data_IF_472286540578
#
_entry.id   IF_472286540578
#
_cell.length_a   1.000
_cell.length_b   1.000
_cell.length_c   1.000
_cell.angle_alpha   90.00
_cell.angle_beta   90.00
_cell.angle_gamma   90.00
#
_symmetry.space_group_name_H-M   'P 1'
#
loop_
_entity.id
_entity.type
_entity.pdbx_description
1 polymer ?
#
# COMPACT_ATOMS: atom_id res chain seq x y z
N UNK A 1 21.94 30.44 -20.41
CA UNK A 1 20.85 30.74 -19.56
C UNK A 1 19.85 29.69 -19.84
N UNK A 2 19.89 28.33 -19.46
CA UNK A 2 18.67 27.00 -19.71
C UNK A 2 18.27 27.16 -18.34
N UNK A 3 16.70 28.19 -18.41
CA UNK A 3 15.69 28.23 -17.12
C UNK A 3 15.16 26.49 -17.60
N UNK A 4 15.11 25.34 -16.67
CA UNK A 4 14.70 24.21 -16.71
C UNK A 4 13.48 24.82 -15.75
N UNK A 5 12.68 24.51 -17.02
CA UNK A 5 11.03 24.83 -15.52
C UNK A 5 10.65 23.56 -15.09
N UNK A 6 11.07 23.73 -13.80
CA UNK A 6 10.57 22.08 -12.95
C UNK A 6 8.99 22.16 -13.22
N UNK A 7 8.41 21.61 -13.58
CA UNK A 7 6.81 21.33 -13.37
C UNK A 7 6.14 21.07 -12.26
N UNK A 8 6.14 22.86 -11.44
CA UNK A 8 5.52 23.21 -9.96
C UNK A 8 4.33 22.49 -9.97
N UNK A 9 3.33 22.13 -11.14
CA UNK A 9 2.23 21.76 -11.35
C UNK A 9 1.81 20.68 -10.98
N UNK A 10 2.55 19.57 -10.46
CA UNK A 10 2.09 18.08 -9.72
C UNK A 10 1.70 18.47 -8.76
N UNK A 11 1.71 19.67 -7.99
CA UNK A 11 1.84 19.98 -6.86
C UNK A 11 0.09 20.83 -6.30
N UNK A 12 -0.67 20.22 -7.02
CA UNK A 12 -2.00 20.65 -6.40
C UNK A 12 -3.23 19.65 -6.87
N UNK A 13 -2.52 18.73 -6.16
CA UNK A 13 -3.70 17.37 -6.72
C UNK A 13 -4.12 17.58 -5.16
N UNK A 14 -5.89 17.76 -5.12
CA UNK A 14 -6.63 17.61 -3.76
C UNK A 14 -6.33 16.38 -2.95
N UNK A 15 -5.38 17.04 -1.88
CA UNK A 15 -5.46 15.99 -0.63
C UNK A 15 -6.56 15.05 0.19
N UNK A 16 -6.19 13.99 -0.51
CA UNK A 16 -8.05 13.40 0.28
C UNK A 16 -7.39 13.07 1.94
N UNK A 17 -7.98 13.19 2.74
CA UNK A 17 -7.41 12.95 3.88
C UNK A 17 -8.01 11.73 4.27
N UNK A 18 -7.28 10.57 5.47
CA UNK A 18 -7.89 9.82 5.82
C UNK A 18 -7.44 9.78 7.56
N UNK A 19 -8.75 9.52 8.36
CA UNK A 19 -8.68 9.87 9.88
C UNK A 19 -8.01 9.28 10.52
N UNK A 20 -7.02 10.39 11.08
CA UNK A 20 -6.24 9.12 11.93
C UNK A 20 -7.14 8.97 13.41
N UNK A 21 -8.01 8.90 13.67
CA UNK A 21 -8.92 8.00 14.81
C UNK A 21 -9.96 6.76 14.24
N UNK A 22 -10.17 6.87 13.13
CA UNK A 22 -11.11 6.20 12.57
C UNK A 22 -10.91 5.16 11.73
N UNK A 23 -9.84 5.72 10.36
CA UNK A 23 -9.91 4.98 9.44
C UNK A 23 -8.60 4.18 9.45
N UNK A 24 -7.29 5.11 9.87
CA UNK A 24 -5.92 4.57 10.18
C UNK A 24 -5.80 3.50 10.71
N UNK A 25 -6.71 2.59 12.74
CA UNK A 25 -6.32 1.82 12.80
C UNK A 25 -6.98 0.77 11.69
N UNK A 26 -7.79 0.75 11.14
CA UNK A 26 -8.43 -0.02 10.45
C UNK A 26 -7.49 -0.31 9.35
N UNK A 27 -7.20 0.26 8.81
CA UNK A 27 -6.03 0.14 7.46
C UNK A 27 -4.74 -0.80 8.12
N UNK A 28 -3.99 -0.33 9.48
CA UNK A 28 -3.22 -0.83 10.53
C UNK A 28 -3.11 -2.50 11.16
N UNK A 29 -4.59 -2.21 11.11
CA UNK A 29 -4.96 -4.19 11.38
C UNK A 29 -5.37 -4.99 10.12
N UNK A 30 -6.01 -4.54 8.94
CA UNK A 30 -5.53 -4.82 7.55
C UNK A 30 -3.74 -5.28 7.07
N UNK A 31 -3.43 -3.76 7.88
CA UNK A 31 -2.02 -4.39 7.21
C UNK A 31 -0.88 -5.35 8.43
N UNK A 32 -1.55 -5.63 9.55
CA UNK A 32 -0.76 -6.68 9.99
C UNK A 32 -1.24 -7.87 9.67
N UNK A 33 -2.04 -8.00 9.03
CA UNK A 33 -2.50 -9.27 8.02
C UNK A 33 -1.91 -9.42 6.97
N UNK A 34 -1.73 -8.51 6.08
CA UNK A 34 -1.69 -8.24 4.58
C UNK A 34 -1.17 -7.23 4.20
N UNK A 35 0.38 -7.47 3.87
CA UNK A 35 1.17 -5.93 4.13
C UNK A 35 1.32 -5.63 2.32
N UNK A 36 1.01 -6.71 1.32
CA UNK A 36 0.37 -6.13 -0.11
C UNK A 36 -0.60 -6.90 -0.12
N UNK A 37 -1.92 -6.19 -0.55
CA UNK A 37 -3.10 -6.69 -0.73
C UNK A 37 -3.19 -6.14 -2.12
N UNK A 38 -4.13 -7.69 -3.04
CA UNK A 38 -4.40 -7.77 -3.26
C UNK A 38 -5.65 -6.77 -4.61
N UNK A 39 -5.75 -6.32 -5.74
CA UNK A 39 -6.75 -5.27 -5.96
C UNK A 39 -7.92 -5.61 -5.11
N UNK A 40 -8.47 -6.93 -5.43
CA UNK A 40 -9.96 -6.94 -4.94
C UNK A 40 -9.97 -6.58 -2.94
N UNK A 41 -8.96 -7.35 -2.16
CA UNK A 41 -9.04 -6.80 -1.39
C UNK A 41 -8.84 -5.17 -1.23
N UNK A 42 -8.11 -5.13 -1.80
CA UNK A 42 -7.81 -2.94 -1.80
C UNK A 42 -9.48 -2.51 -1.90
N UNK A 43 -10.37 -3.18 -2.72
CA UNK A 43 -11.68 -2.41 -3.18
C UNK A 43 -12.18 -3.00 -2.10
N UNK A 44 -12.34 -4.09 -1.18
CA UNK A 44 -12.87 -4.70 -0.14
C UNK A 44 -12.85 -3.25 1.05
N UNK A 45 -11.42 -3.13 1.40
CA UNK A 45 -11.27 -2.66 2.23
C UNK A 45 -11.56 -0.89 1.77
N UNK A 46 -11.78 -0.26 0.99
CA UNK A 46 -11.96 0.86 0.09
C UNK A 46 -13.43 0.78 0.37
N UNK A 47 -14.36 0.21 0.14
CA UNK A 47 -15.84 0.08 0.37
C UNK A 47 -16.10 0.11 1.88
N UNK A 48 -15.41 -0.76 2.92
CA UNK A 48 -15.68 -0.90 4.32
C UNK A 48 -15.37 0.73 4.82
N UNK A 49 -14.44 1.33 4.50
CA UNK A 49 -14.11 2.36 4.93
C UNK A 49 -15.26 3.74 4.46
N UNK A 50 -15.45 3.47 3.50
CA UNK A 50 -16.86 4.57 2.47
C UNK A 50 -17.99 4.28 3.35
N UNK A 51 -18.51 3.10 4.09
CA UNK A 51 -19.58 2.65 5.17
C UNK A 51 -19.11 3.52 6.14
N UNK A 52 -17.95 4.04 6.65
CA UNK A 52 -18.12 4.48 8.28
C UNK A 52 -18.45 5.63 7.89
N UNK A 53 -18.75 6.25 9.60
CA UNK A 53 -19.78 8.00 9.54
C UNK A 53 -18.75 9.06 8.94
N UNK A 54 -17.46 9.12 8.91
CA UNK A 54 -16.49 9.78 8.57
C UNK A 54 -16.57 10.24 7.41
N UNK A 55 -16.77 9.20 6.51
CA UNK A 55 -17.37 8.94 5.25
C UNK A 55 -18.67 9.60 4.36
N UNK A 56 -19.61 9.82 5.83
CA UNK A 56 -20.63 10.25 5.13
C UNK A 56 -21.15 11.72 4.62
N UNK A 57 -19.35 12.20 5.45
CA UNK A 57 -19.58 13.60 5.68
C UNK A 57 -18.64 14.42 4.95
N UNK A 58 -17.68 13.70 4.45
CA UNK A 58 -16.74 13.58 3.77
C UNK A 58 -16.45 13.20 2.84
N UNK A 59 -15.42 13.37 1.67
CA UNK A 59 -15.13 13.12 0.26
C UNK A 59 -14.75 11.33 0.46
N UNK A 60 -15.26 10.53 -0.27
CA UNK A 60 -15.54 9.22 -0.17
C UNK A 60 -13.79 8.67 -0.95
N UNK A 61 -12.75 7.47 -0.31
CA UNK A 61 -12.40 6.97 -0.76
C UNK A 61 -12.13 6.29 -2.02
N UNK A 62 -10.68 5.96 -2.63
CA UNK A 62 -10.97 5.31 -4.05
C UNK A 62 -9.88 4.49 -4.16
N UNK A 63 -9.93 3.34 -4.17
CA UNK A 63 -8.94 2.24 -4.06
C UNK A 63 -7.41 2.48 -4.40
N UNK A 64 -7.54 3.99 -5.47
CA UNK A 64 -6.35 4.35 -4.92
C UNK A 64 -5.26 5.26 -4.07
N UNK A 65 -6.45 5.53 -3.14
CA UNK A 65 -5.92 5.90 -1.88
C UNK A 65 -5.71 5.30 -0.51
N UNK A 66 -6.07 4.14 -0.81
CA UNK A 66 -5.70 2.90 -0.20
C UNK A 66 -4.64 2.36 -0.06
N UNK A 67 -3.79 2.30 -1.83
CA UNK A 67 -2.78 1.48 -2.17
C UNK A 67 -1.90 2.62 -2.28
N UNK A 68 -1.82 3.94 -2.39
CA UNK A 68 -0.69 4.78 -1.66
C UNK A 68 -0.57 4.63 -0.43
N UNK A 69 -1.89 4.49 0.93
CA UNK A 69 -1.42 4.70 1.88
C UNK A 69 -0.45 3.16 2.22
N UNK A 70 -1.06 2.05 1.80
CA UNK A 70 0.39 0.84 1.89
C UNK A 70 1.38 1.15 1.03
N UNK A 71 1.85 1.84 0.34
CA UNK A 71 3.01 2.07 -0.09
C UNK A 71 3.89 2.48 1.07
N UNK A 72 2.87 3.99 1.38
CA UNK A 72 3.13 5.11 2.60
C UNK A 72 3.82 4.69 3.67
N UNK A 73 2.88 3.74 4.22
CA UNK A 73 2.81 2.74 5.33
C UNK A 73 4.44 2.06 5.40
N UNK A 74 4.56 1.30 4.34
CA UNK A 74 5.45 -0.03 4.13
C UNK A 74 6.62 0.52 4.09
N UNK A 75 6.63 2.26 3.14
CA UNK A 75 7.71 2.92 2.96
C UNK A 75 8.37 4.02 4.91
N UNK A 76 7.21 3.88 5.91
CA UNK A 76 7.64 4.17 7.09
C UNK A 76 8.00 3.35 7.81
N UNK A 77 7.81 1.84 7.84
CA UNK A 77 8.29 0.53 8.17
C UNK A 77 9.66 0.55 7.82
N UNK A 78 10.05 0.16 6.55
CA UNK A 78 11.49 0.15 6.50
C UNK A 78 12.13 1.52 6.58
N UNK A 79 11.56 2.75 6.54
CA UNK A 79 12.95 3.73 7.40
C UNK A 79 12.58 3.89 8.66
N UNK A 80 11.97 3.26 9.38
CA UNK A 80 11.99 3.21 10.91
C UNK A 80 12.65 2.15 11.55
N UNK A 81 13.34 1.07 10.23
CA UNK A 81 14.10 -0.09 10.79
C UNK A 81 15.49 0.12 10.42
N UNK A 82 15.41 1.31 9.56
CA UNK A 82 16.54 1.51 9.02
C UNK A 82 17.55 2.22 10.33
N UNK A 83 16.79 3.17 10.79
CA UNK A 83 17.08 4.57 11.52
C UNK A 83 17.73 3.80 13.41
N UNK A 84 16.85 3.12 13.54
CA UNK A 84 16.79 2.13 14.97
C UNK A 84 17.99 1.22 14.40
N UNK A 85 18.42 0.47 13.54
CA UNK A 85 19.10 -0.43 13.74
C UNK A 85 21.20 0.65 14.47
N UNK A 86 21.88 0.83 15.66
CA UNK A 86 22.70 1.10 15.61
C UNK A 86 23.88 -0.11 14.89
N UNK A 87 24.35 -0.07 13.24
CA UNK A 87 25.43 -0.23 12.98
C UNK A 87 26.11 -0.88 13.31
N UNK A 88 25.59 -2.47 13.57
CA UNK A 88 26.86 -3.77 13.76
C UNK A 88 26.33 -4.19 12.31
N UNK A 89 27.93 -4.27 11.16
CA UNK A 89 28.03 -4.33 10.57
C UNK A 89 28.50 -6.30 10.66
N UNK A 90 27.18 -6.95 9.94
CA UNK A 90 27.53 -8.43 9.66
C UNK A 90 26.62 -8.89 8.01
N UNK A 91 27.61 -9.01 6.92
CA UNK A 91 27.58 -9.57 5.72
C UNK A 91 26.97 -10.71 5.98
N UNK A 92 25.89 -11.11 4.75
CA UNK A 92 25.16 -12.29 4.70
C UNK A 92 24.14 -12.44 5.21
N UNK A 93 22.70 -12.70 4.86
CA UNK A 93 21.85 -13.79 4.46
C UNK A 93 20.57 -13.69 3.76
N UNK A 94 20.95 -14.30 2.31
CA UNK A 94 20.10 -14.43 1.62
C UNK A 94 18.17 -14.29 2.08
N UNK A 95 17.73 -13.31 0.86
CA UNK A 95 16.52 -13.11 0.64
C UNK A 95 15.64 -13.81 -0.67
N UNK A 96 15.94 -14.96 -0.47
CA UNK A 96 15.45 -15.77 -2.07
C UNK A 96 14.43 -15.53 -2.05
N UNK A 97 13.99 -14.73 -3.14
CA UNK A 97 12.81 -14.52 -3.69
C UNK A 97 11.85 -15.82 -4.23
N UNK A 98 11.08 -16.77 -3.96
CA UNK A 98 9.90 -17.64 -4.38
C UNK A 98 9.53 -16.85 -5.61
N UNK A 99 9.32 -17.32 -6.31
CA UNK A 99 8.61 -16.83 -7.95
C UNK A 99 7.31 -17.72 -7.65
N UNK A 100 6.15 -16.93 -7.92
CA UNK A 100 4.62 -17.11 -8.45
C UNK A 100 5.62 -18.27 -10.05
N UNK A 101 4.50 -19.08 -9.30
CA UNK A 101 4.27 -20.43 -10.23
C UNK A 101 2.51 -20.29 -10.37
N UNK A 102 2.02 -19.63 -11.24
CA UNK A 102 0.62 -20.44 -11.76
C UNK A 102 0.61 -21.19 -12.70
N UNK A 103 0.16 -22.46 -12.25
CA UNK A 103 -0.50 -23.21 -13.27
C UNK A 103 -1.87 -23.75 -12.79
N UNK A 104 -3.10 -23.51 -13.69
CA UNK A 104 -4.25 -23.71 -13.71
C UNK A 104 -4.26 -24.68 -15.00
N UNK A 105 -4.83 -25.33 -15.50
CA UNK A 105 -5.50 -26.11 -17.04
C UNK A 105 -4.74 -26.55 -18.05
N UNK A 106 -4.91 -28.12 -17.72
CA UNK A 106 -5.77 -28.80 -18.80
C UNK A 106 -5.62 -30.35 -18.39
N UNK A 107 -7.15 -31.12 -18.33
CA UNK A 107 -7.32 -32.44 -18.89
C UNK A 107 -6.56 -33.42 -20.27
N UNK A 108 -5.78 -34.22 -19.95
CA UNK A 108 -5.77 -34.84 -20.96
C UNK A 108 -6.91 -35.77 -21.02
N UNK A 109 -7.57 -36.01 -22.25
CA UNK A 109 -8.22 -37.24 -22.86
C UNK A 109 -7.61 -37.50 -24.30
N UNK A 110 -7.29 -38.76 -24.31
CA UNK A 110 -7.09 -39.24 -25.58
C UNK A 110 -6.04 -40.53 -25.60
N UNK A 111 -7.18 -41.72 -25.10
CA UNK A 111 -6.74 -43.30 -25.44
C UNK A 111 -7.60 -43.10 -26.71
#
# INVERSE_FOLDING_TARGET
NTTTSFDYNRSRRNRIFIDPTSEVPKLEQWFAIETHPDHILIERICSELNEGEYRTKFPKLESKHIRLWFKNHRAKVKRICRIQTPTVNNNNTNDSSIKTAETTEKKMHNV
#
